data_IF_100640820078
#
_entry.id   IF_100640820078
#
_cell.length_a   1.000
_cell.length_b   1.000
_cell.length_c   1.000
_cell.angle_alpha   90.00
_cell.angle_beta   90.00
_cell.angle_gamma   90.00
#
_symmetry.space_group_name_H-M   'P 1'
#
loop_
_entity.id
_entity.type
_entity.pdbx_description
1 polymer ?
#
# COMPACT_ATOMS: atom_id res chain seq x y z
N UNK A 1 -20.97 17.54 15.05
CA UNK A 1 -20.17 16.57 14.60
C UNK A 1 -18.90 15.99 15.55
N UNK A 2 -18.84 14.60 15.16
CA UNK A 2 -18.05 13.93 15.74
C UNK A 2 -16.80 14.28 15.68
N UNK A 3 -15.49 14.87 16.73
CA UNK A 3 -14.53 14.60 16.58
C UNK A 3 -13.92 13.95 15.97
N UNK A 4 -12.96 13.51 14.85
CA UNK A 4 -12.08 12.69 14.16
C UNK A 4 -10.75 12.69 14.53
N UNK A 5 -9.75 11.93 15.37
CA UNK A 5 -8.88 11.74 15.21
C UNK A 5 -8.08 10.77 14.57
N UNK A 6 -6.74 10.99 13.75
CA UNK A 6 -6.03 9.87 13.23
C UNK A 6 -5.19 8.68 14.20
N UNK A 7 -5.38 7.42 13.94
CA UNK A 7 -5.42 6.32 14.40
C UNK A 7 -3.99 6.12 14.73
N UNK A 8 -3.84 6.36 16.08
CA UNK A 8 -1.74 6.23 16.44
C UNK A 8 -1.33 4.80 15.96
N UNK A 9 0.00 4.68 16.27
CA UNK A 9 0.81 3.79 15.42
C UNK A 9 0.32 2.20 16.37
N UNK A 10 0.18 2.68 17.59
CA UNK A 10 -0.75 1.24 18.04
C UNK A 10 -1.67 0.87 18.13
N UNK A 11 -2.32 1.74 17.00
CA UNK A 11 -4.07 1.67 16.80
C UNK A 11 -3.65 0.84 15.31
N UNK A 12 -2.73 1.31 14.74
CA UNK A 12 -2.82 0.96 12.84
C UNK A 12 -2.34 -0.35 12.69
N UNK A 13 -1.44 -0.67 14.41
CA UNK A 13 -0.90 -2.26 14.27
C UNK A 13 -1.86 -3.21 14.54
N UNK A 14 -2.62 -2.88 15.10
CA UNK A 14 -3.88 -3.56 15.18
C UNK A 14 -4.52 -4.09 13.68
N UNK A 15 -4.59 -3.60 12.45
CA UNK A 15 -4.89 -3.64 11.12
C UNK A 15 -3.72 -3.93 10.65
N UNK A 16 -2.80 -3.74 10.71
CA UNK A 16 -1.80 -4.71 10.17
C UNK A 16 -1.49 -5.98 10.83
N UNK A 17 -1.64 -6.12 12.31
CA UNK A 17 -1.89 -7.72 12.61
C UNK A 17 -3.22 -8.60 11.69
N UNK A 18 -4.17 -7.97 11.57
CA UNK A 18 -5.79 -8.38 11.35
C UNK A 18 -5.47 -8.68 10.23
N UNK A 19 -4.38 -8.21 9.12
CA UNK A 19 -4.11 -8.50 7.61
C UNK A 19 -3.15 -9.47 7.28
N UNK A 20 -2.03 -9.50 7.91
CA UNK A 20 -0.84 -10.64 8.46
C UNK A 20 -1.90 -11.58 8.77
N UNK A 21 -2.64 -12.12 10.49
CA UNK A 21 -3.59 -13.02 10.42
C UNK A 21 -4.21 -13.90 9.36
N UNK A 22 -4.48 -13.31 8.57
CA UNK A 22 -5.43 -13.72 6.89
C UNK A 22 -4.22 -13.92 5.83
N UNK A 23 -2.78 -14.17 5.76
CA UNK A 23 -2.29 -14.27 4.86
C UNK A 23 -2.02 -15.77 4.40
N UNK A 24 -2.73 -15.60 2.48
CA UNK A 24 -2.49 -16.79 2.28
C UNK A 24 -3.92 -17.29 2.24
N UNK A 25 -4.74 -16.41 2.81
CA UNK A 25 -6.69 -16.77 2.86
C UNK A 25 -7.67 -16.32 2.04
N UNK A 26 -8.40 -15.87 1.62
CA UNK A 26 -9.33 -14.97 1.35
C UNK A 26 -9.89 -14.66 2.18
N UNK A 27 -10.32 -12.97 1.94
CA UNK A 27 -10.86 -12.77 3.16
C UNK A 27 -12.09 -11.70 2.77
N UNK A 28 -13.38 -12.44 2.94
CA UNK A 28 -14.67 -12.12 3.26
C UNK A 28 -15.05 -12.35 1.38
N UNK A 29 -15.04 -11.64 0.21
CA UNK A 29 -15.38 -11.72 -0.62
C UNK A 29 -14.29 -11.68 -1.97
N UNK A 30 -12.96 -11.70 -1.35
CA UNK A 30 -11.87 -11.65 -1.70
C UNK A 30 -11.08 -10.09 -2.14
N UNK A 31 -12.35 -9.10 -2.53
CA UNK A 31 -11.96 -8.13 -2.96
C UNK A 31 -10.68 -7.39 -2.17
N UNK A 32 -10.25 -6.24 -2.89
CA UNK A 32 -9.03 -5.32 -2.17
C UNK A 32 -9.32 -4.35 -1.00
N UNK A 33 -10.70 -4.01 -1.88
CA UNK A 33 -11.44 -3.13 -0.34
C UNK A 33 -11.80 -3.99 0.67
N UNK A 34 -12.37 -4.73 0.66
CA UNK A 34 -13.21 -5.68 1.55
C UNK A 34 -12.25 -5.97 2.14
N UNK A 35 -10.87 -6.60 2.19
CA UNK A 35 -9.97 -6.45 3.31
C UNK A 35 -9.80 -5.26 4.00
N UNK A 36 -9.67 -4.19 3.78
CA UNK A 36 -9.57 -2.91 4.22
C UNK A 36 -10.99 -2.66 4.85
N UNK A 37 -11.85 -3.14 4.71
CA UNK A 37 -13.14 -2.35 5.07
C UNK A 37 -13.63 -3.35 5.88
N UNK A 38 -13.20 -4.65 6.09
CA UNK A 38 -13.68 -5.67 7.13
C UNK A 38 -12.02 -5.34 8.42
N UNK A 39 -11.38 -5.45 7.85
CA UNK A 39 -10.20 -4.39 8.84
C UNK A 39 -10.56 -3.55 9.54
N UNK A 40 -11.20 -2.53 9.35
CA UNK A 40 -11.72 -1.00 9.80
C UNK A 40 -12.58 -1.54 10.67
N UNK A 41 -13.80 -2.00 10.32
CA UNK A 41 -14.69 -2.94 11.50
C UNK A 41 -14.32 -3.37 12.18
N UNK A 42 -13.12 -4.52 12.18
CA UNK A 42 -12.94 -5.42 12.72
C UNK A 42 -11.89 -4.67 14.11
N UNK A 43 -10.59 -3.28 13.81
CA UNK A 43 -9.76 -2.81 14.90
C UNK A 43 -10.97 -1.42 15.27
N UNK A 44 -12.39 -0.82 14.78
CA UNK A 44 -13.27 0.04 15.12
C UNK A 44 -12.66 2.06 14.44
N UNK A 45 -12.12 1.36 13.10
CA UNK A 45 -11.81 2.68 12.61
C UNK A 45 -13.17 2.99 12.03
N UNK A 46 -12.55 4.46 11.79
CA UNK A 46 -14.07 5.11 11.20
C UNK A 46 -14.02 4.54 9.38
N UNK A 47 -14.97 4.36 8.99
CA UNK A 47 -14.83 4.35 7.44
C UNK A 47 -15.54 5.05 7.02
N UNK A 48 -15.52 6.35 5.86
CA UNK A 48 -15.76 7.10 5.29
C UNK A 48 -16.76 6.42 4.83
N UNK A 49 -18.72 6.85 4.21
CA UNK A 49 -19.16 6.59 3.69
C UNK A 49 -18.88 6.65 1.91
N UNK A 50 -17.97 7.46 1.31
CA UNK A 50 -17.28 8.00 0.17
C UNK A 50 -16.45 6.51 -0.19
N UNK A 51 -16.94 6.09 -1.55
CA UNK A 51 -16.20 5.16 -2.44
C UNK A 51 -14.61 5.39 -2.31
N UNK A 52 -13.53 4.23 -2.18
CA UNK A 52 -12.09 4.44 -2.20
C UNK A 52 -11.82 5.53 -0.93
N UNK A 53 -12.53 5.84 -0.03
CA UNK A 53 -11.84 6.74 0.98
C UNK A 53 -11.66 5.78 1.99
N UNK A 54 -11.05 6.53 2.59
CA UNK A 54 -10.25 5.66 4.04
C UNK A 54 -9.67 6.42 5.63
N UNK A 55 -9.89 7.73 5.34
CA UNK A 55 -9.76 8.61 6.24
C UNK A 55 -9.03 9.96 5.33
N UNK A 56 -8.39 10.33 6.24
CA UNK A 56 -7.86 11.95 6.03
C UNK A 56 -7.10 11.40 5.14
N UNK A 57 -6.67 12.76 4.30
CA UNK A 57 -5.61 12.54 3.26
C UNK A 57 -4.48 12.64 3.46
N UNK A 58 -3.34 12.26 3.33
CA UNK A 58 -2.05 12.48 3.56
C UNK A 58 -0.91 12.99 2.12
N UNK A 59 -0.73 14.05 2.10
CA UNK A 59 -0.23 14.86 1.31
C UNK A 59 1.13 14.49 0.73
N UNK A 60 2.30 13.69 1.35
CA UNK A 60 3.19 13.73 1.40
C UNK A 60 3.85 12.19 1.73
N UNK A 61 4.15 11.83 0.57
CA UNK A 61 4.57 10.41 0.94
C UNK A 61 5.89 10.18 1.95
N UNK A 62 6.46 11.22 2.08
CA UNK A 62 7.17 11.35 3.96
C UNK A 62 6.51 11.22 4.86
N UNK A 63 5.18 11.45 5.08
CA UNK A 63 4.45 11.79 5.98
C UNK A 63 3.82 9.97 6.22
N UNK A 64 3.78 9.22 5.28
CA UNK A 64 3.14 7.49 4.98
C UNK A 64 3.42 7.07 6.25
N UNK A 65 2.90 6.29 7.34
CA UNK A 65 3.49 5.45 7.88
C UNK A 65 2.26 4.41 8.03
N UNK A 66 3.40 2.69 8.65
CA UNK A 66 2.68 1.81 8.44
C UNK A 66 1.34 1.57 8.93
N UNK A 67 0.10 1.46 8.53
CA UNK A 67 -1.50 1.67 8.57
C UNK A 67 -2.09 2.38 7.65
N UNK A 68 -1.61 3.39 7.05
CA UNK A 68 -1.71 4.73 6.21
C UNK A 68 -2.40 3.41 5.04
N UNK A 69 -3.87 3.91 4.66
CA UNK A 69 -4.28 2.97 3.39
C UNK A 69 -3.60 3.60 1.76
N UNK A 70 -3.77 2.83 0.87
CA UNK A 70 -3.03 3.04 -0.40
C UNK A 70 -3.90 3.14 -1.38
N UNK A 71 -4.91 3.78 -2.18
CA UNK A 71 -5.53 4.02 -3.00
C UNK A 71 -4.76 3.99 -4.49
N UNK A 72 -4.68 3.13 -5.57
CA UNK A 72 -3.89 2.98 -6.56
C UNK A 72 -4.82 3.15 -7.79
N UNK A 73 -4.58 3.96 -8.63
CA UNK A 73 -5.06 4.68 -9.79
C UNK A 73 -4.37 4.47 -10.80
N UNK A 74 -4.61 3.49 -11.88
CA UNK A 74 -3.62 3.07 -13.27
C UNK A 74 -2.53 2.75 -12.78
N UNK A 75 -2.05 2.66 -11.55
CA UNK A 75 -0.12 2.83 -10.86
C UNK A 75 0.10 1.90 -11.52
N UNK A 76 1.77 1.83 -12.03
CA UNK A 76 2.79 1.51 -12.74
C UNK A 76 4.06 1.48 -12.05
N UNK A 77 4.60 0.36 -11.60
CA UNK A 77 6.17 0.74 -11.46
C UNK A 77 7.11 -0.26 -12.27
N UNK A 78 8.25 0.50 -12.98
CA UNK A 78 9.23 -0.69 -13.74
C UNK A 78 10.22 -0.01 -13.07
N UNK A 79 11.14 -1.51 -12.34
CA UNK A 79 12.25 -1.48 -12.14
C UNK A 79 13.30 -2.20 -13.08
N UNK A 80 14.64 -1.82 -13.63
CA UNK A 80 15.69 -1.63 -13.83
C UNK A 80 16.84 -1.89 -13.17
N UNK A 81 17.58 -3.11 -12.48
CA UNK A 81 18.69 -3.43 -12.15
C UNK A 81 19.61 -3.53 -13.13
N UNK A 82 21.20 -2.85 -13.61
CA UNK A 82 21.84 -2.82 -14.43
C UNK A 82 23.56 -3.48 -13.54
N UNK A 83 23.98 -4.61 -13.61
CA UNK A 83 25.08 -5.24 -13.24
C UNK A 83 26.52 -3.84 -13.47
N UNK A 84 27.58 -4.33 -12.88
CA UNK A 84 28.72 -3.77 -13.17
C UNK A 84 29.29 -4.20 -14.55
N UNK A 85 29.10 -5.81 -14.78
CA UNK A 85 29.32 -6.39 -16.10
C UNK A 85 28.76 -5.87 -17.17
N UNK A 86 27.55 -4.28 -17.04
CA UNK A 86 26.63 -4.31 -17.83
C UNK A 86 26.01 -5.20 -18.42
N UNK A 87 25.34 -5.95 -17.83
CA UNK A 87 23.96 -7.02 -17.88
C UNK A 87 23.34 -5.76 -17.06
N UNK A 88 21.43 -6.80 -17.41
CA UNK A 88 21.02 -5.78 -16.97
C UNK A 88 19.51 -6.71 -16.80
N UNK A 89 18.55 -6.67 -15.53
CA UNK A 89 17.17 -7.25 -15.38
C UNK A 89 16.53 -5.95 -15.52
N UNK A 90 14.82 -5.83 -15.42
CA UNK A 90 13.61 -5.10 -15.75
C UNK A 90 12.69 -5.90 -15.32
N UNK A 91 11.91 -5.54 -14.34
CA UNK A 91 10.70 -6.21 -13.49
C UNK A 91 9.60 -4.56 -13.64
N UNK A 92 8.39 -5.34 -13.77
CA UNK A 92 7.11 -4.32 -13.51
C UNK A 92 5.98 -4.89 -12.86
N UNK A 93 5.48 -4.36 -12.31
CA UNK A 93 4.06 -4.40 -11.50
C UNK A 93 3.17 -3.70 -11.63
N UNK A 94 1.65 -3.77 -11.38
CA UNK A 94 0.84 -2.84 -11.55
C UNK A 94 0.47 -2.81 -10.84
N UNK A 95 -0.90 -1.82 -10.63
CA UNK A 95 -1.71 -1.75 -9.74
C UNK A 95 -2.78 -0.94 -9.84
N UNK A 96 -4.55 -0.99 -9.82
CA UNK A 96 -5.18 -0.54 -10.02
C UNK A 96 -5.63 -0.30 -11.48
N UNK A 97 -6.23 -1.41 -12.31
CA UNK A 97 -6.83 -1.63 -13.50
C UNK A 97 -8.53 -1.87 -12.89
N UNK A 98 -9.71 -0.46 -12.66
CA UNK A 98 -8.95 0.99 -12.60
C UNK A 98 -8.30 1.45 -11.14
N UNK A 99 -8.70 0.64 -10.25
CA UNK A 99 -8.66 1.34 -8.77
C UNK A 99 -7.97 -0.02 -7.66
N UNK A 100 -7.45 0.26 -7.06
CA UNK A 100 -6.88 -1.17 -6.19
C UNK A 100 -6.27 -0.72 -4.59
N UNK A 101 -6.53 -1.01 -3.77
CA UNK A 101 -6.48 -1.03 -2.10
C UNK A 101 -5.98 -1.49 -1.38
N UNK A 102 -4.62 -0.89 -0.75
CA UNK A 102 -3.82 -1.98 -0.18
C UNK A 102 -3.25 -1.19 0.92
N UNK A 103 -2.93 -1.97 2.27
CA UNK A 103 -2.61 -1.29 3.78
C UNK A 103 -0.92 -1.07 3.58
N UNK A 104 -0.50 -0.06 3.89
CA UNK A 104 1.04 -0.18 3.96
C UNK A 104 1.29 -0.75 4.90
N UNK A 105 2.16 -1.49 5.22
CA UNK A 105 3.27 -1.75 6.28
C UNK A 105 4.31 -1.93 6.51
N UNK A 106 5.41 -1.11 5.92
CA UNK A 106 6.25 -0.14 6.24
C UNK A 106 6.28 0.12 4.41
N UNK A 107 7.79 1.45 4.38
CA UNK A 107 8.37 1.94 3.99
C UNK A 107 9.33 2.44 4.01
N UNK A 108 10.72 2.60 3.31
CA UNK A 108 11.56 2.91 3.42
C UNK A 108 11.78 4.42 2.97
N UNK A 109 12.80 4.90 2.93
CA UNK A 109 13.39 6.35 2.40
C UNK A 109 14.08 6.25 0.58
N UNK A 110 13.73 5.29 0.62
CA UNK A 110 14.33 5.06 -1.11
C UNK A 110 12.46 4.78 -1.64
N UNK A 111 11.61 4.97 -0.77
CA UNK A 111 10.03 4.84 -1.26
C UNK A 111 9.79 3.49 -1.71
N UNK A 112 10.56 2.52 -1.39
CA UNK A 112 10.69 0.63 -1.32
C UNK A 112 9.14 0.31 -0.39
N UNK A 113 7.95 0.59 -0.62
CA UNK A 113 7.07 -0.13 0.32
C UNK A 113 6.28 -1.60 0.14
N UNK A 114 6.41 -1.97 1.54
CA UNK A 114 5.43 -3.46 1.46
C UNK A 114 3.95 -3.22 1.81
N UNK A 115 3.24 -3.89 1.04
CA UNK A 115 1.82 -3.76 1.22
C UNK A 115 0.95 -5.28 1.54
N UNK A 116 0.05 -5.03 2.19
CA UNK A 116 -0.35 -6.02 2.85
C UNK A 116 -2.14 -5.80 1.67
N UNK A 117 -2.44 -6.84 0.56
CA UNK A 117 -3.71 -6.65 -0.56
C UNK A 117 -3.79 -8.15 -1.01
N UNK A 118 -5.57 -7.99 -1.15
CA UNK A 118 -6.10 -8.94 -1.95
C UNK A 118 -6.35 -8.24 -3.12
N UNK A 119 -6.70 -9.40 -4.08
CA UNK A 119 -6.88 -9.23 -5.65
C UNK A 119 -5.99 -8.49 -6.74
N UNK A 120 -4.75 -8.92 -6.49
CA UNK A 120 -3.68 -8.76 -7.46
C UNK A 120 -3.62 -9.94 -8.25
N UNK A 121 -3.37 -9.68 -9.61
CA UNK A 121 -3.42 -10.27 -10.84
C UNK A 121 -4.53 -12.01 -10.56
N UNK A 122 -5.71 -11.51 -10.34
CA UNK A 122 -6.57 -12.50 -9.82
C UNK A 122 -6.58 -13.81 -8.72
N UNK A 123 -5.62 -13.29 -7.56
CA UNK A 123 -5.51 -13.54 -6.81
C UNK A 123 -5.83 -13.17 -5.36
N UNK A 124 -6.93 -14.21 -5.12
CA UNK A 124 -8.04 -13.09 -3.57
C UNK A 124 -7.67 -13.54 -3.16
N UNK A 125 -6.29 -14.28 -2.03
CA UNK A 125 -5.88 -14.26 -1.51
C UNK A 125 -5.13 -13.27 -0.65
N UNK A 126 -4.94 -12.95 0.66
CA UNK A 126 -4.65 -11.55 1.22
C UNK A 126 -2.90 -12.13 0.92
N UNK A 127 -2.02 -11.24 0.46
CA UNK A 127 -0.64 -11.13 0.40
C UNK A 127 -0.12 -10.01 0.62
N UNK A 128 1.54 -10.03 0.52
CA UNK A 128 2.17 -9.25 1.03
C UNK A 128 2.75 -8.98 0.26
N UNK A 129 3.51 -8.24 -0.44
CA UNK A 129 3.99 -7.30 -1.95
C UNK A 129 4.39 -6.12 -1.92
N UNK A 130 6.09 -6.10 -2.23
CA UNK A 130 7.07 -5.06 -1.77
C UNK A 130 6.65 -4.43 -3.52
N UNK A 131 7.03 -3.36 -3.71
CA UNK A 131 7.68 -2.75 -4.57
C UNK A 131 7.28 -1.01 -4.18
N UNK A 132 8.16 -0.07 -5.14
CA UNK A 132 8.73 1.58 -5.09
C UNK A 132 7.41 1.77 -5.88
N UNK A 133 7.06 3.12 -4.48
CA UNK A 133 5.89 4.36 -4.57
C UNK A 133 6.68 5.36 -5.39
N UNK A 134 7.88 5.58 -5.79
CA UNK A 134 8.07 6.69 -6.48
C UNK A 134 9.38 6.32 -7.69
N UNK A 135 9.63 7.31 -8.55
CA UNK A 135 10.74 6.80 -9.54
C UNK A 135 12.43 8.01 -8.16
N UNK A 136 12.93 6.42 -8.85
CA UNK A 136 14.56 6.81 -8.35
C UNK A 136 15.36 6.43 -8.92
N UNK A 137 16.58 7.13 -8.93
CA UNK A 137 18.09 5.98 -9.53
C UNK A 137 18.77 5.85 -8.44
N UNK A 138 18.99 4.32 -7.82
CA UNK A 138 19.60 4.17 -6.82
C UNK A 138 20.91 3.60 -7.42
N UNK A 139 21.75 3.84 -6.69
CA UNK A 139 23.69 2.75 -6.85
C UNK A 139 23.83 2.30 -5.40
N UNK A 140 23.97 1.05 -5.62
CA UNK A 140 24.00 0.05 -4.76
C UNK A 140 25.61 -0.59 -4.92
N UNK A 141 27.34 -0.06 -4.67
CA UNK A 141 28.51 -0.21 -5.09
C UNK A 141 28.39 0.41 -6.56
N UNK A 142 28.40 -0.69 -7.22
CA UNK A 142 28.76 -1.04 -8.75
C UNK A 142 27.39 -0.85 -9.39
N UNK A 143 26.52 -1.84 -8.61
CA UNK A 143 24.96 -1.78 -9.46
C UNK A 143 24.53 -0.44 -9.51
N UNK A 144 23.60 -0.63 -10.77
CA UNK A 144 22.63 0.72 -11.04
C UNK A 144 21.17 0.13 -10.87
N UNK A 145 20.51 0.47 -9.72
CA UNK A 145 18.72 0.58 -10.21
C UNK A 145 18.40 1.44 -10.08
N UNK A 146 17.47 1.46 -11.39
CA UNK A 146 16.52 2.94 -12.23
C UNK A 146 14.92 2.34 -11.98
N UNK A 147 14.49 3.15 -10.94
CA UNK A 147 12.64 3.02 -10.50
C UNK A 147 12.06 3.82 -11.49
N UNK A 148 11.19 3.56 -12.02
CA UNK A 148 9.61 4.51 -13.00
C UNK A 148 8.68 3.94 -12.62
N UNK A 149 8.28 5.17 -11.70
CA UNK A 149 6.82 4.80 -11.38
C UNK A 149 5.66 6.16 -12.78
N UNK A 150 4.58 5.07 -12.75
CA UNK A 150 3.67 6.02 -13.30
C UNK A 150 2.19 5.74 -12.55
N UNK A 151 1.56 6.72 -13.32
CA UNK A 151 -0.39 6.74 -12.54
C UNK A 151 -0.46 7.60 -11.41
N UNK A 152 -0.97 7.12 -10.80
CA UNK A 152 -1.28 7.87 -8.92
C UNK A 152 -1.81 6.96 -8.21
N UNK A 153 -1.68 7.60 -6.88
CA UNK A 153 -1.92 6.78 -5.93
C UNK A 153 -2.67 7.95 -5.03
N UNK A 154 -3.60 7.49 -3.39
CA UNK A 154 -3.42 8.77 -2.72
C UNK A 154 -3.65 8.04 -1.26
N UNK A 155 -2.82 8.40 -0.53
CA UNK A 155 -2.78 7.77 0.89
C UNK A 155 -3.34 8.93 2.07
N UNK A 156 -3.91 7.52 2.59
CA UNK A 156 -5.59 7.95 3.81
C UNK A 156 -4.98 7.29 4.77
N UNK A 157 -5.26 8.07 5.66
CA UNK A 157 -4.67 8.18 7.41
C UNK A 157 -5.85 7.66 8.17
N UNK A 158 -6.17 6.38 8.32
CA UNK A 158 -7.58 6.42 9.03
C UNK A 158 -7.37 7.10 10.38
N UNK A 159 -8.86 7.08 10.64
CA UNK A 159 -9.31 7.85 11.63
C UNK A 159 -10.13 7.17 12.55
N UNK A 160 -10.45 7.63 13.98
CA UNK A 160 -11.51 6.99 15.24
C UNK A 160 -12.38 7.92 15.20
N UNK A 161 -14.34 7.94 15.72
CA UNK A 161 -14.36 8.94 16.24
C UNK A 161 -14.28 8.45 17.85
N UNK A 162 -13.79 10.14 18.28
CA UNK A 162 -14.23 10.05 19.82
C UNK A 162 -15.33 9.89 20.47
#
# INVERSE_FOLDING_TARGET
>A
MMEMSDVTEQQASRLIAFATQRMGKVEGNGQCWTLVDNGFRSVGFHKPSATYHWGRVVEQLSSARPGDIFQFSNFRVAVRTETADGSWSENSQTRGAPRHTAILESIDANGLATFLESNVNDNFNVQRNRFHVRTADLEEGSDRTTVRVSGSFTIYRPQISQ
#
